data_IF_486516633828
#
_entry.id   IF_486516633828
#
_cell.length_a   1.000
_cell.length_b   1.000
_cell.length_c   1.000
_cell.angle_alpha   90.00
_cell.angle_beta   90.00
_cell.angle_gamma   90.00
#
_symmetry.space_group_name_H-M   'P 1'
#
loop_
_entity.id
_entity.type
_entity.pdbx_description
1 polymer ?
#
# COMPACT_ATOMS: atom_id res chain seq x y z
N UNK A 1 36.98 -43.39 -71.76
CA UNK A 1 36.89 -41.99 -72.01
C UNK A 1 36.74 -41.73 -70.53
N UNK A 2 37.74 -41.27 -69.88
CA UNK A 2 37.97 -39.88 -69.57
C UNK A 2 37.51 -39.81 -67.77
N UNK A 3 38.07 -38.98 -66.69
CA UNK A 3 39.73 -38.89 -66.91
C UNK A 3 39.75 -38.47 -65.25
N UNK A 4 40.79 -38.69 -64.92
CA UNK A 4 41.38 -38.94 -63.81
C UNK A 4 41.78 -37.41 -63.73
N UNK A 5 41.58 -37.19 -62.05
CA UNK A 5 43.07 -35.56 -62.06
C UNK A 5 42.71 -35.36 -60.40
N UNK A 6 44.17 -36.20 -60.18
CA UNK A 6 45.06 -35.72 -59.13
C UNK A 6 45.55 -34.26 -59.24
N UNK A 7 45.16 -33.45 -57.41
CA UNK A 7 45.68 -32.40 -57.45
C UNK A 7 46.41 -32.17 -56.27
N UNK A 8 47.77 -31.96 -55.62
CA UNK A 8 48.37 -31.85 -55.14
C UNK A 8 48.08 -30.10 -54.33
N UNK A 9 48.64 -30.32 -52.76
CA UNK A 9 49.09 -28.86 -52.44
C UNK A 9 48.19 -28.69 -51.24
N UNK A 10 48.73 -28.38 -49.96
CA UNK A 10 50.17 -28.08 -49.48
C UNK A 10 50.06 -27.99 -47.89
N UNK A 11 51.06 -27.73 -47.36
CA UNK A 11 51.46 -27.32 -46.13
C UNK A 11 50.53 -27.85 -44.83
N UNK A 12 51.45 -28.06 -43.76
CA UNK A 12 51.02 -27.87 -42.39
C UNK A 12 51.76 -26.68 -41.76
N UNK A 13 51.00 -26.15 -41.16
CA UNK A 13 51.84 -25.18 -40.09
C UNK A 13 50.16 -25.33 -38.78
N UNK A 14 50.88 -25.80 -37.22
CA UNK A 14 50.29 -25.50 -36.30
C UNK A 14 50.13 -23.90 -35.80
N UNK A 15 49.14 -23.46 -35.32
CA UNK A 15 49.66 -22.83 -34.10
C UNK A 15 48.02 -22.78 -33.11
N UNK A 16 48.42 -23.35 -31.98
CA UNK A 16 47.74 -23.27 -30.67
C UNK A 16 47.58 -21.81 -30.52
N UNK A 17 46.07 -21.63 -30.46
CA UNK A 17 45.72 -20.38 -29.74
C UNK A 17 44.84 -20.58 -28.57
N UNK A 18 44.95 -20.89 -27.29
CA UNK A 18 44.30 -20.86 -26.58
C UNK A 18 43.86 -19.64 -25.91
N UNK A 19 42.53 -19.57 -25.93
CA UNK A 19 41.53 -18.15 -25.50
C UNK A 19 40.97 -18.33 -24.28
N UNK A 20 41.26 -17.71 -23.38
CA UNK A 20 41.17 -17.63 -21.96
C UNK A 20 39.23 -17.77 -21.79
N UNK A 21 39.36 -18.59 -20.36
CA UNK A 21 38.05 -18.46 -20.28
C UNK A 21 38.01 -16.88 -19.47
N UNK A 22 37.00 -16.43 -19.76
CA UNK A 22 36.23 -15.13 -18.92
C UNK A 22 35.89 -15.55 -17.51
N UNK A 23 35.92 -15.32 -16.60
CA UNK A 23 35.47 -15.63 -15.44
C UNK A 23 34.26 -14.23 -15.60
N UNK A 24 32.49 -15.23 -15.41
CA UNK A 24 31.30 -14.39 -15.69
C UNK A 24 31.03 -13.21 -13.98
N UNK A 25 30.89 -11.79 -14.55
CA UNK A 25 30.90 -11.32 -13.41
C UNK A 25 29.67 -11.58 -12.75
N UNK A 26 29.71 -12.66 -11.67
CA UNK A 26 28.58 -13.03 -10.79
C UNK A 26 28.15 -11.41 -9.61
N UNK A 27 27.54 -10.23 -10.54
CA UNK A 27 26.59 -9.46 -10.11
C UNK A 27 26.13 -10.32 -9.19
N UNK A 28 26.45 -10.22 -7.81
CA UNK A 28 26.32 -10.72 -6.11
C UNK A 28 24.73 -9.68 -6.14
N UNK A 29 23.54 -9.45 -6.50
CA UNK A 29 22.82 -8.30 -6.01
C UNK A 29 22.53 -8.71 -4.34
N UNK A 30 23.91 -7.93 -3.12
CA UNK A 30 23.77 -8.15 -2.43
C UNK A 30 22.47 -7.03 -1.38
N UNK A 31 21.04 -8.44 -1.37
CA UNK A 31 20.40 -7.61 -0.71
C UNK A 31 21.05 -7.13 0.26
N UNK A 32 20.70 -5.74 0.71
CA UNK A 32 20.97 -4.86 1.91
C UNK A 32 19.37 -5.82 2.53
N UNK A 33 19.92 -5.80 3.80
CA UNK A 33 18.68 -6.48 4.61
C UNK A 33 18.04 -4.50 4.82
N UNK A 34 16.54 -4.95 4.76
CA UNK A 34 15.76 -3.64 4.59
C UNK A 34 16.00 -3.15 6.00
N UNK A 35 16.56 -2.32 6.01
CA UNK A 35 17.08 -1.88 7.52
C UNK A 35 15.48 -1.17 8.17
N UNK A 36 14.50 -1.18 7.35
CA UNK A 36 12.71 -0.66 7.76
C UNK A 36 12.05 -2.04 7.30
N UNK A 37 11.25 -2.47 8.22
CA UNK A 37 9.67 -3.06 7.83
C UNK A 37 8.94 -1.98 7.71
N UNK A 38 8.43 -2.23 6.57
CA UNK A 38 7.58 -1.02 6.09
C UNK A 38 5.90 -2.10 6.66
N UNK A 39 4.64 -1.76 6.39
CA UNK A 39 3.49 -1.74 6.29
C UNK A 39 2.58 -1.07 5.86
N UNK A 40 2.03 -1.18 4.62
CA UNK A 40 1.00 0.16 3.97
C UNK A 40 -0.52 -0.63 3.85
N UNK A 41 -1.27 0.05 4.26
CA UNK A 41 -2.69 -0.01 3.81
C UNK A 41 -3.27 1.24 3.68
N UNK A 42 -4.45 1.25 2.24
CA UNK A 42 -5.00 1.90 1.32
C UNK A 42 -6.36 1.57 2.05
N UNK A 43 -7.53 2.58 2.41
CA UNK A 43 -8.46 2.51 2.94
C UNK A 43 -8.85 1.75 4.12
N UNK A 44 -9.73 1.16 4.39
CA UNK A 44 -10.05 0.42 6.04
C UNK A 44 -10.25 -1.16 5.02
N UNK A 45 -9.58 -2.00 6.09
CA UNK A 45 -8.95 -3.75 5.25
C UNK A 45 -8.96 -3.84 3.73
N UNK A 46 -7.92 -3.09 3.24
CA UNK A 46 -7.79 -2.75 1.66
C UNK A 46 -9.17 -1.87 0.92
N UNK A 47 -10.42 -2.08 1.70
CA UNK A 47 -10.98 -1.56 0.67
C UNK A 47 -11.76 0.39 0.85
N UNK A 48 -11.73 1.06 -0.19
CA UNK A 48 -12.07 1.73 -0.74
C UNK A 48 -13.50 2.79 -1.37
N UNK A 49 -13.70 3.79 -1.04
CA UNK A 49 -14.25 4.55 -2.47
C UNK A 49 -13.37 5.32 -3.26
N UNK A 50 -13.86 5.43 -4.47
CA UNK A 50 -13.73 6.24 -5.33
C UNK A 50 -14.18 7.66 -5.16
N UNK A 51 -13.49 9.13 -4.98
CA UNK A 51 -14.46 9.98 -5.24
C UNK A 51 -14.66 10.69 -3.45
N UNK A 52 -13.98 10.08 -2.89
CA UNK A 52 -14.03 10.45 -1.17
C UNK A 52 -12.25 10.76 -0.57
N UNK A 53 -12.37 11.14 0.29
CA UNK A 53 -11.15 11.21 0.86
C UNK A 53 -10.77 9.65 1.43
N UNK A 54 -9.84 9.23 1.39
CA UNK A 54 -9.31 7.59 1.35
C UNK A 54 -7.92 7.94 2.24
N UNK A 55 -7.83 7.03 3.74
CA UNK A 55 -6.89 6.79 4.42
C UNK A 55 -5.68 6.01 3.78
N UNK A 56 -4.81 6.51 3.76
CA UNK A 56 -3.59 5.52 3.26
C UNK A 56 -2.80 5.91 5.01
N UNK A 57 -2.27 4.49 5.34
CA UNK A 57 -1.19 4.38 6.46
C UNK A 57 0.10 3.66 6.08
N UNK A 58 0.81 4.11 6.74
CA UNK A 58 2.31 3.16 6.92
C UNK A 58 2.22 3.06 8.33
N UNK A 59 2.53 1.60 8.81
CA UNK A 59 3.39 0.83 10.15
C UNK A 59 5.03 1.05 9.51
N UNK A 60 5.64 1.54 10.31
CA UNK A 60 7.29 1.58 10.37
C UNK A 60 7.88 1.59 11.22
N UNK A 61 8.76 0.34 11.20
CA UNK A 61 9.52 -0.35 12.19
C UNK A 61 10.94 -0.31 11.78
N UNK A 62 11.82 0.42 12.81
CA UNK A 62 13.21 0.16 12.46
C UNK A 62 14.25 -0.57 13.07
N UNK A 63 14.16 -1.47 12.53
CA UNK A 63 15.20 -3.05 12.54
C UNK A 63 16.57 -3.04 12.41
N UNK A 64 17.05 -1.55 12.39
CA UNK A 64 18.48 -0.98 12.20
C UNK A 64 19.10 -0.86 13.70
N UNK A 65 20.44 -0.44 13.37
CA UNK A 65 21.33 -0.36 14.90
C UNK A 65 21.07 0.95 15.26
N UNK A 66 20.51 2.01 14.13
CA UNK A 66 20.80 3.39 14.50
C UNK A 66 19.69 4.30 14.19
N UNK A 67 19.25 5.35 14.90
CA UNK A 67 18.09 6.23 14.89
C UNK A 67 17.94 6.65 13.36
N UNK A 68 16.52 6.54 12.86
CA UNK A 68 16.28 6.98 11.34
C UNK A 68 15.19 8.17 11.25
N UNK A 69 15.83 8.91 10.16
CA UNK A 69 14.68 10.06 9.71
C UNK A 69 14.24 10.37 9.01
N UNK A 70 12.41 9.88 9.05
CA UNK A 70 11.77 9.30 7.54
C UNK A 70 10.84 10.50 7.45
N UNK A 71 10.18 10.34 6.67
CA UNK A 71 8.99 11.26 6.04
C UNK A 71 8.24 10.17 5.05
N UNK A 72 6.68 10.27 5.42
CA UNK A 72 5.77 9.46 5.08
C UNK A 72 5.05 10.41 3.36
N UNK A 73 5.74 9.88 2.58
CA UNK A 73 4.77 10.49 1.40
C UNK A 73 3.89 9.48 0.53
N UNK A 74 2.58 9.97 0.22
CA UNK A 74 1.44 9.44 -0.65
C UNK A 74 1.39 10.84 -2.09
N UNK A 75 1.63 9.67 -3.44
CA UNK A 75 1.09 9.90 -4.78
C UNK A 75 0.36 9.31 -5.06
N UNK A 76 -0.61 10.13 -5.57
CA UNK A 76 -1.67 9.99 -6.14
C UNK A 76 -2.69 11.25 -7.62
N UNK A 77 -2.78 10.35 -8.56
CA UNK A 77 -3.57 11.64 -9.31
C UNK A 77 -5.04 12.11 -9.00
N UNK A 78 -5.33 13.01 -9.57
CA UNK A 78 -6.36 13.77 -9.10
C UNK A 78 -7.80 13.62 -10.02
N UNK A 79 -8.32 13.99 -10.04
CA UNK A 79 -9.78 14.17 -10.84
C UNK A 79 -9.51 14.32 -12.44
N UNK A 80 -8.30 14.78 -12.72
CA UNK A 80 -7.92 15.52 -13.72
C UNK A 80 -6.42 14.69 -14.70
N UNK A 81 -6.33 13.69 -14.09
CA UNK A 81 -5.15 13.33 -13.64
C UNK A 81 -3.83 13.71 -13.37
N UNK A 82 -3.59 14.60 -12.74
CA UNK A 82 -2.38 15.35 -12.91
C UNK A 82 -1.53 14.88 -11.62
N UNK A 83 -0.76 14.19 -11.48
CA UNK A 83 -0.21 13.84 -10.35
C UNK A 83 -0.02 14.50 -9.27
N UNK A 84 -0.53 14.47 -7.75
CA UNK A 84 -0.23 15.57 -6.21
C UNK A 84 0.20 14.47 -5.72
N UNK A 85 1.44 14.75 -4.95
CA UNK A 85 2.28 14.14 -3.82
C UNK A 85 1.46 14.78 -2.38
N UNK A 86 0.70 14.59 -1.62
CA UNK A 86 0.27 14.68 -0.49
C UNK A 86 1.09 14.48 0.70
N UNK A 87 2.09 15.59 1.44
CA UNK A 87 2.95 15.00 1.81
C UNK A 87 2.59 16.85 3.75
N UNK A 88 2.87 16.63 4.53
CA UNK A 88 2.52 17.99 5.21
C UNK A 88 3.73 17.63 6.76
N UNK A 89 4.17 18.27 7.68
CA UNK A 89 4.98 18.45 8.59
C UNK A 89 4.42 16.77 9.25
N UNK A 90 3.11 16.53 9.93
CA UNK A 90 2.57 15.38 10.78
C UNK A 90 3.22 14.57 9.97
N UNK A 91 3.43 14.44 8.76
CA UNK A 91 4.47 12.67 8.44
C UNK A 91 5.44 12.36 8.61
N UNK A 92 6.14 13.71 8.74
CA UNK A 92 7.70 13.72 9.17
C UNK A 92 8.08 12.93 10.64
N UNK A 93 9.28 12.30 10.59
CA UNK A 93 9.28 11.40 12.00
C UNK A 93 10.71 10.66 12.15
N UNK A 94 10.54 10.56 13.74
CA UNK A 94 12.36 9.89 14.16
C UNK A 94 12.04 9.16 14.70
N UNK A 95 12.78 8.01 14.36
CA UNK A 95 12.40 6.38 14.88
C UNK A 95 13.99 5.60 15.26
N UNK A 96 13.97 5.81 16.97
CA UNK A 96 14.89 5.09 17.22
C UNK A 96 15.25 3.51 16.85
N UNK A 97 16.19 3.09 16.90
CA UNK A 97 16.46 1.64 16.36
C UNK A 97 15.33 0.76 17.24
N UNK A 98 15.02 -0.03 16.97
CA UNK A 98 13.78 -0.89 17.50
C UNK A 98 12.51 -0.26 17.82
N UNK A 99 12.39 0.79 17.32
CA UNK A 99 11.33 1.52 17.53
C UNK A 99 10.12 1.27 16.23
N UNK A 100 9.23 1.81 16.99
CA UNK A 100 7.34 1.92 15.22
C UNK A 100 6.97 2.80 15.61
N UNK A 101 6.54 3.34 14.43
CA UNK A 101 5.50 4.59 14.47
C UNK A 101 4.61 3.82 13.58
N UNK A 102 3.27 4.48 13.69
CA UNK A 102 2.39 4.64 12.34
C UNK A 102 1.58 5.83 11.87
N UNK A 103 2.00 6.09 10.80
CA UNK A 103 1.69 7.22 10.19
C UNK A 103 0.59 7.52 9.10
N UNK A 104 -0.33 8.29 9.02
CA UNK A 104 -1.08 8.71 7.92
C UNK A 104 -1.51 9.60 7.39
N UNK A 105 -1.75 9.71 5.39
CA UNK A 105 -2.39 10.35 5.23
C UNK A 105 -3.18 10.74 4.39
N UNK A 106 -4.32 11.24 4.43
CA UNK A 106 -5.50 11.60 3.53
C UNK A 106 -5.30 11.45 2.01
N UNK A 107 -6.03 11.16 1.12
CA UNK A 107 -5.83 11.59 -0.59
C UNK A 107 -7.06 11.54 -1.23
N UNK A 108 -7.06 12.02 -2.43
CA UNK A 108 -8.50 11.66 -2.79
C UNK A 108 -8.13 11.33 -4.45
N UNK A 109 -8.66 9.87 -4.70
CA UNK A 109 -8.48 9.50 -6.03
C UNK A 109 -9.38 9.91 -6.72
N UNK A 110 -9.26 10.38 -7.92
CA UNK A 110 -10.54 11.49 -8.65
C UNK A 110 -10.93 10.50 -10.08
N UNK A 111 -10.00 9.31 -10.50
CA UNK A 111 -10.33 8.79 -11.60
C UNK A 111 -10.24 7.57 -11.67
N UNK A 112 -10.49 6.74 -13.21
CA UNK A 112 -10.03 5.57 -13.18
C UNK A 112 -9.40 5.56 -14.50
N UNK A 113 -8.20 4.63 -14.87
CA UNK A 113 -7.81 3.62 -13.89
C UNK A 113 -7.09 4.42 -12.66
N UNK A 114 -7.04 4.23 -11.52
CA UNK A 114 -6.48 4.88 -10.44
C UNK A 114 -5.35 4.43 -9.92
N UNK A 115 -4.41 5.14 -9.69
CA UNK A 115 -2.77 5.07 -8.97
C UNK A 115 -2.59 5.65 -7.48
N UNK A 116 -2.11 4.89 -6.56
CA UNK A 116 -1.44 5.40 -5.31
C UNK A 116 -0.31 5.12 -4.98
N UNK A 117 0.67 5.91 -5.14
CA UNK A 117 1.89 5.55 -5.13
C UNK A 117 2.36 5.86 -3.47
N UNK A 118 3.05 4.83 -2.56
CA UNK A 118 3.04 5.71 -1.37
C UNK A 118 5.09 4.93 -0.99
N UNK A 119 5.27 5.53 0.10
CA UNK A 119 6.32 5.25 0.62
C UNK A 119 7.40 6.33 1.38
N UNK A 120 8.42 5.65 2.30
CA UNK A 120 9.43 6.12 2.88
C UNK A 120 10.50 6.94 2.29
N UNK A 121 10.64 8.26 2.97
CA UNK A 121 11.58 8.89 2.13
C UNK A 121 12.38 9.27 3.60
N UNK A 122 13.84 8.80 3.40
CA UNK A 122 15.33 8.97 4.03
C UNK A 122 15.16 10.68 3.72
N UNK A 123 15.17 11.41 5.20
CA UNK A 123 15.52 12.46 5.05
C UNK A 123 17.11 13.44 5.05
N UNK A 124 17.67 11.77 5.39
CA UNK A 124 18.93 12.18 5.37
C UNK A 124 19.77 12.13 3.81
N UNK A 125 19.45 11.21 2.56
CA UNK A 125 19.69 11.17 1.52
C UNK A 125 18.54 11.16 0.69
N UNK A 126 17.50 12.26 0.91
CA UNK A 126 16.44 12.14 0.20
C UNK A 126 16.17 11.21 -1.13
N UNK A 127 16.16 10.00 -0.11
CA UNK A 127 15.99 8.81 -1.65
C UNK A 127 14.85 8.21 -0.92
N UNK A 128 13.92 7.24 -1.80
CA UNK A 128 13.46 6.32 -0.70
C UNK A 128 13.93 4.93 -0.32
N UNK A 129 13.47 4.96 0.59
CA UNK A 129 14.08 3.34 1.10
C UNK A 129 13.06 2.17 1.19
N UNK A 130 11.82 2.74 0.60
CA UNK A 130 10.70 1.37 1.33
C UNK A 130 9.58 2.61 0.00
N UNK A 131 9.09 1.49 -0.71
CA UNK A 131 7.74 1.74 -1.63
C UNK A 131 6.77 0.59 -1.72
N UNK A 132 5.50 1.48 -1.99
CA UNK A 132 4.40 0.26 -2.48
C UNK A 132 3.61 1.06 -3.57
N UNK A 133 2.95 0.11 -4.83
CA UNK A 133 2.40 0.78 -5.69
C UNK A 133 1.16 0.04 -5.16
N UNK A 134 -0.38 0.64 -5.02
CA UNK A 134 -1.80 0.69 -5.11
C UNK A 134 -1.94 0.61 -6.64
N UNK A 135 -2.67 0.06 -7.48
CA UNK A 135 -3.00 -0.23 -8.32
C UNK A 135 -4.37 -0.96 -8.53
N UNK A 136 -5.28 -0.90 -9.76
CA UNK A 136 -6.14 -2.24 -10.18
C UNK A 136 -5.70 -3.25 -9.70
N UNK A 137 -4.69 -4.57 -9.63
CA UNK A 137 -4.28 -5.43 -9.34
C UNK A 137 -4.32 -5.23 -8.16
N UNK A 138 -4.00 -4.35 -6.93
CA UNK A 138 -4.29 -4.48 -5.35
C UNK A 138 -6.02 -4.77 -5.08
N UNK A 139 -6.61 -4.15 -6.21
CA UNK A 139 -8.28 -4.67 -5.50
C UNK A 139 -9.10 -3.39 -5.09
N UNK A 140 -9.56 -3.70 -4.13
CA UNK A 140 -10.60 -2.89 -2.68
C UNK A 140 -11.06 -1.39 -3.55
N UNK A 141 -11.25 -1.07 -4.66
CA UNK A 141 -11.95 -0.11 -5.07
C UNK A 141 -13.41 -0.58 -5.70
N UNK A 142 -14.74 0.55 -4.71
CA UNK A 142 -16.12 0.49 -4.81
C UNK A 142 -16.30 1.39 -5.61
N UNK A 143 -17.31 1.62 -5.80
CA UNK A 143 -18.64 2.81 -6.74
C UNK A 143 -18.12 3.74 -5.07
N UNK A 144 -19.13 5.02 -5.80
CA UNK A 144 -19.01 6.09 -4.65
C UNK A 144 -20.59 5.96 -4.24
N UNK A 145 -21.29 4.83 -4.89
CA UNK A 145 -23.01 4.35 -4.88
C UNK A 145 -22.92 3.03 -3.84
N UNK A 146 -21.80 2.16 -3.67
CA UNK A 146 -22.11 1.32 -2.68
C UNK A 146 -22.23 2.55 -1.10
N UNK A 147 -22.67 1.06 -0.68
CA UNK A 147 -22.26 1.89 0.83
C UNK A 147 -21.59 0.78 1.83
N UNK A 148 -21.04 1.18 2.71
CA UNK A 148 -19.48 0.52 3.12
C UNK A 148 -20.09 1.24 4.80
N UNK A 149 -20.04 -0.06 5.38
CA UNK A 149 -20.34 -0.01 6.82
C UNK A 149 -19.06 -0.80 8.00
N UNK A 150 -18.52 0.22 8.29
CA UNK A 150 -17.57 -0.05 9.58
C UNK A 150 -18.24 -0.65 10.77
N UNK A 151 -17.53 -1.81 11.23
CA UNK A 151 -18.28 -2.91 12.60
C UNK A 151 -16.50 -2.92 13.36
N UNK A 152 -16.57 -1.89 13.75
CA UNK A 152 -15.59 -1.52 15.31
C UNK A 152 -15.79 -2.77 16.40
N UNK A 153 -14.35 -3.60 16.15
CA UNK A 153 -14.05 -4.37 17.55
C UNK A 153 -15.17 -6.31 16.66
N UNK A 154 -15.39 -6.71 17.96
CA UNK A 154 -15.93 -8.41 17.88
C UNK A 154 -16.61 -7.78 17.01
N UNK A 155 -17.20 -8.94 15.85
CA UNK A 155 -17.46 -9.47 14.65
C UNK A 155 -19.03 -9.68 15.47
N UNK A 156 -20.31 -8.78 14.82
CA UNK A 156 -21.55 -8.91 14.86
C UNK A 156 -21.90 -10.07 13.95
N UNK A 157 -22.85 -11.25 14.16
CA UNK A 157 -23.04 -11.68 13.17
C UNK A 157 -24.35 -11.05 12.59
N UNK A 158 -23.80 -10.18 11.58
CA UNK A 158 -24.71 -8.72 10.94
C UNK A 158 -25.25 -9.62 9.15
N UNK A 159 -26.41 -9.88 9.17
CA UNK A 159 -27.05 -10.23 7.83
C UNK A 159 -26.92 -9.08 6.51
N UNK A 160 -25.63 -9.51 5.76
CA UNK A 160 -25.71 -8.59 4.56
C UNK A 160 -26.91 -8.81 4.08
N UNK A 161 -27.74 -9.43 3.71
CA UNK A 161 -28.41 -9.15 2.84
C UNK A 161 -29.80 -8.49 3.46
N UNK A 162 -30.56 -8.61 4.74
CA UNK A 162 -30.95 -7.80 6.26
C UNK A 162 -30.64 -6.20 5.93
N UNK A 163 -29.35 -6.12 5.78
CA UNK A 163 -28.95 -4.69 6.01
C UNK A 163 -29.33 -4.34 4.66
N UNK A 164 -29.02 -4.93 3.51
CA UNK A 164 -29.29 -4.23 2.03
C UNK A 164 -30.37 -4.23 1.80
N UNK A 165 -31.44 -4.74 2.24
CA UNK A 165 -32.59 -4.21 2.32
C UNK A 165 -33.06 -3.16 3.03
N UNK A 166 -32.48 -3.09 4.06
CA UNK A 166 -32.65 -1.98 5.28
C UNK A 166 -32.30 -0.37 4.21
N UNK A 167 -30.86 -0.35 3.31
CA UNK A 167 -30.86 0.64 2.65
C UNK A 167 -31.57 1.18 1.58
N UNK A 168 -32.04 -0.49 0.47
CA UNK A 168 -32.79 0.00 -0.18
C UNK A 168 -33.91 -1.05 -0.73
N UNK A 169 -35.06 -0.48 -0.93
CA UNK A 169 -36.31 -0.85 -1.81
C UNK A 169 -35.77 -2.28 -2.57
N UNK A 170 -34.92 -1.93 -3.25
CA UNK A 170 -34.28 -2.78 -4.73
C UNK A 170 -33.50 -3.48 -4.02
N UNK A 171 -32.56 -4.26 -3.06
CA UNK A 171 -31.32 -4.59 -2.31
C UNK A 171 -30.75 -5.27 -3.12
N UNK A 172 -30.97 -6.00 -4.57
CA UNK A 172 -30.20 -6.85 -5.56
C UNK A 172 -28.91 -5.37 -6.25
N UNK A 173 -29.24 -4.44 -6.36
CA UNK A 173 -29.18 -3.23 -7.00
C UNK A 173 -27.76 -2.68 -6.21
N UNK A 174 -28.18 -2.85 -5.01
CA UNK A 174 -27.00 -2.29 -3.97
C UNK A 174 -25.87 -2.86 -3.50
N UNK A 175 -24.53 -2.44 -3.52
CA UNK A 175 -23.14 -3.17 -3.44
C UNK A 175 -22.86 -2.53 -1.81
N UNK A 176 -22.73 -3.66 -0.73
CA UNK A 176 -22.62 -3.21 0.44
C UNK A 176 -21.12 -3.77 0.54
N UNK A 177 -20.45 -3.37 1.17
CA UNK A 177 -19.15 -3.75 1.71
C UNK A 177 -19.35 -3.22 3.44
N UNK A 178 -19.37 -4.77 3.79
CA UNK A 178 -19.25 -4.57 5.71
C UNK A 178 -17.94 -5.19 5.81
N UNK A 179 -17.18 -3.90 6.56
CA UNK A 179 -15.80 -4.10 7.24
C UNK A 179 -15.70 -4.70 9.04
N UNK A 180 -15.22 -5.39 9.44
CA UNK A 180 -15.02 -5.28 10.59
C UNK A 180 -13.63 -5.09 10.80
N UNK A 181 -13.37 -4.22 11.62
CA UNK A 181 -12.33 -3.26 12.09
C UNK A 181 -12.18 -3.50 13.66
N UNK A 182 -10.57 -4.02 13.94
CA UNK A 182 -10.03 -4.49 15.15
C UNK A 182 -9.48 -4.17 15.81
N UNK A 183 -8.44 -2.95 14.60
CA UNK A 183 -6.97 -2.56 14.99
C UNK A 183 -7.68 -0.98 15.24
N UNK A 184 -7.92 -0.75 17.08
CA UNK A 184 -8.49 0.79 16.92
C UNK A 184 -7.56 1.90 16.89
N UNK A 185 -5.96 0.84 17.27
CA UNK A 185 -4.79 2.34 16.52
C UNK A 185 -4.96 2.58 15.46
N UNK A 186 -5.47 2.39 14.23
CA UNK A 186 -5.19 2.33 13.10
C UNK A 186 -6.76 3.35 12.47
N UNK A 187 -7.35 3.59 13.28
CA UNK A 187 -8.18 4.15 13.00
C UNK A 187 -7.96 6.06 12.97
N UNK A 188 -8.53 6.19 11.40
CA UNK A 188 -8.70 8.26 10.99
C UNK A 188 -8.57 9.17 12.62
N UNK A 189 -7.63 9.75 12.69
CA UNK A 189 -7.88 10.66 14.28
C UNK A 189 -8.45 12.05 13.32
N UNK A 190 -8.68 11.74 12.05
CA UNK A 190 -9.42 13.05 11.61
C UNK A 190 -10.69 12.64 10.58
N UNK A 191 -12.10 13.22 10.90
CA UNK A 191 -13.16 13.10 10.60
C UNK A 191 -13.66 12.71 8.96
N UNK A 192 -12.49 13.39 8.10
CA UNK A 192 -12.74 13.18 6.55
C UNK A 192 -11.87 11.83 6.04
N UNK A 193 -11.00 11.10 7.32
CA UNK A 193 -10.67 9.61 7.21
C UNK A 193 -12.03 8.80 7.00
N UNK A 194 -13.12 9.23 7.46
CA UNK A 194 -14.28 8.42 7.09
C UNK A 194 -15.22 9.13 6.02
N UNK A 195 -14.94 9.98 5.22
CA UNK A 195 -16.11 10.29 4.36
C UNK A 195 -16.33 9.01 3.74
N UNK A 196 -15.67 8.13 3.05
CA UNK A 196 -16.54 6.77 3.00
C UNK A 196 -17.76 5.69 3.32
N UNK A 197 -17.57 6.07 4.66
CA UNK A 197 -17.93 5.19 5.77
C UNK A 197 -19.74 5.69 5.85
N UNK A 198 -20.56 5.06 5.45
CA UNK A 198 -21.68 5.48 5.48
C UNK A 198 -22.41 4.90 7.19
N UNK A 199 -22.23 4.08 7.35
CA UNK A 199 -22.79 3.44 9.14
C UNK A 199 -21.49 2.88 9.89
N UNK A 200 -21.59 3.19 10.93
CA UNK A 200 -20.69 2.68 11.87
C UNK A 200 -21.25 1.86 12.83
N UNK A 201 -21.04 0.54 13.33
CA UNK A 201 -21.54 -0.12 14.28
C UNK A 201 -20.97 -0.17 15.13
N UNK A 202 -21.25 -0.23 16.44
CA UNK A 202 -20.55 -0.17 17.67
C UNK A 202 -21.18 -1.16 18.92
N UNK A 203 -20.76 -2.59 18.68
CA UNK A 203 -21.52 -3.84 19.39
C UNK A 203 -20.76 -3.08 21.24
N UNK A 204 -22.27 -2.52 21.82
CA UNK A 204 -21.99 -2.29 23.38
C UNK A 204 -21.74 -3.38 24.29
N UNK A 205 -22.14 -4.51 23.75
CA UNK A 205 -21.21 -5.60 24.02
C UNK A 205 -20.04 -6.07 24.61
N UNK A 206 -19.60 -5.23 23.79
CA UNK A 206 -17.64 -5.52 23.49
C UNK A 206 -17.30 -4.21 24.94
N UNK A 207 -17.64 -3.79 25.98
CA UNK A 207 -16.90 -3.38 27.17
C UNK A 207 -15.38 -2.72 26.68
N UNK A 208 -15.47 -1.36 26.93
CA UNK A 208 -14.15 -0.95 26.57
C UNK A 208 -13.67 -0.86 25.34
N UNK A 209 -14.82 -0.79 24.16
CA UNK A 209 -14.38 -0.34 22.64
C UNK A 209 -14.11 1.28 22.34
N UNK A 210 -15.19 2.23 23.61
CA UNK A 210 -14.64 3.63 23.70
C UNK A 210 -13.30 3.64 24.51
N UNK A 211 -12.84 3.45 25.28
CA UNK A 211 -11.57 3.32 26.35
C UNK A 211 -10.60 3.21 25.76
N UNK A 212 -10.28 2.44 23.92
CA UNK A 212 -9.36 2.18 23.53
C UNK A 212 -9.31 3.52 22.31
N UNK A 213 -10.27 4.27 22.59
CA UNK A 213 -10.16 5.43 21.58
C UNK A 213 -9.14 6.08 21.98
N UNK A 214 -8.32 7.10 21.10
CA UNK A 214 -7.97 7.96 21.51
C UNK A 214 -9.00 9.51 21.51
N UNK A 215 -8.70 10.47 22.42
CA UNK A 215 -9.17 11.35 22.56
C UNK A 215 -10.50 12.28 20.47
N UNK A 216 -8.81 12.06 20.00
CA UNK A 216 -9.08 12.56 18.41
C UNK A 216 -9.53 11.83 17.66
N UNK A 217 -9.70 10.32 17.92
CA UNK A 217 -10.40 9.85 17.08
C UNK A 217 -11.76 9.45 17.72
N UNK A 218 -11.93 9.60 19.13
CA UNK A 218 -13.33 9.47 19.45
C UNK A 218 -14.26 10.58 19.03
N UNK A 219 -13.34 11.73 18.91
CA UNK A 219 -14.00 12.77 18.15
C UNK A 219 -14.34 13.26 17.00
N UNK A 220 -13.56 12.62 15.93
CA UNK A 220 -13.61 12.05 14.59
C UNK A 220 -14.73 11.41 14.24
N UNK A 221 -15.26 10.49 15.19
CA UNK A 221 -16.34 9.62 15.06
C UNK A 221 -17.79 10.06 15.63
N UNK A 222 -17.47 11.41 15.93
CA UNK A 222 -18.53 12.23 16.44
C UNK A 222 -19.14 13.19 15.04
N UNK A 223 -18.05 13.95 14.79
CA UNK A 223 -18.15 14.92 13.55
C UNK A 223 -18.47 14.15 12.56
#
# INVERSE_FOLDING_TARGET
MKSATISFRTVAVGFLAVWLFLPSNCSGQSQTEAVLEVRYELGFGGQFKRGVWIPVQAEVMNNGDSEFKGQFIVEAEDVDGIPVIYTNESQKFTLAAGASVSVSQYIKVGRLPWRVETGILDRSTEKYVDQKLFDRAAGGNRKATSYFVLQLGKGLPISRSRLQSSFSANADLVELSLIQFDEFEKLPHHWIGYEAIDLIVLPTASSGILDQLKVTQAQALRD
#
